data_IF_729231792730
#
_entry.id   IF_729231792730
#
_cell.length_a   1.000
_cell.length_b   1.000
_cell.length_c   1.000
_cell.angle_alpha   90.00
_cell.angle_beta   90.00
_cell.angle_gamma   90.00
#
_symmetry.space_group_name_H-M   'P 1'
#
loop_
_entity.id
_entity.type
_entity.pdbx_description
1 polymer ?
#
# COMPACT_ATOMS: atom_id res chain seq x y z
N UNK A 1 -11.40 -1.44 8.62
CA UNK A 1 -10.62 -0.13 9.47
C UNK A 1 -9.33 -1.54 9.94
N UNK A 2 -8.02 -1.33 9.49
CA UNK A 2 -6.85 -1.85 9.52
C UNK A 2 -6.79 -1.50 11.51
N UNK A 3 -5.97 -2.50 12.36
CA UNK A 3 -5.30 -2.40 13.29
C UNK A 3 -4.04 -2.44 13.53
N UNK A 4 -3.18 -1.65 13.98
CA UNK A 4 -1.81 -1.75 13.98
C UNK A 4 -1.63 -3.17 14.51
N UNK A 5 -0.48 -4.52 14.11
CA UNK A 5 -0.02 -5.51 14.41
C UNK A 5 0.73 -4.84 15.88
N UNK A 6 0.91 -4.34 16.22
CA UNK A 6 2.41 -3.91 17.21
C UNK A 6 1.54 -3.53 18.48
N UNK A 7 0.44 -2.51 18.21
CA UNK A 7 -0.02 -1.41 19.33
C UNK A 7 -1.77 -1.36 19.21
N UNK A 8 -2.17 -2.60 18.35
CA UNK A 8 -3.60 -3.21 18.19
C UNK A 8 -4.76 -1.24 17.89
N UNK A 9 -3.73 -0.66 17.94
CA UNK A 9 -4.78 1.25 17.32
C UNK A 9 -5.29 1.09 16.13
N UNK A 10 -5.99 1.79 15.88
CA UNK A 10 -6.72 2.02 14.43
C UNK A 10 -5.27 2.59 13.63
N UNK A 11 -4.98 2.14 12.46
CA UNK A 11 -4.34 3.13 11.72
C UNK A 11 -5.04 3.96 10.60
N UNK A 12 -4.29 5.06 10.05
CA UNK A 12 -4.50 5.94 9.12
C UNK A 12 -4.67 4.99 7.98
N UNK A 13 -5.43 5.13 7.10
CA UNK A 13 -5.15 4.54 6.15
C UNK A 13 -5.16 5.67 4.64
N UNK A 14 -5.40 4.63 3.35
CA UNK A 14 -5.32 5.54 2.38
C UNK A 14 -4.50 6.14 1.93
N UNK A 15 -3.79 6.25 2.37
CA UNK A 15 -2.39 7.31 2.08
C UNK A 15 -1.68 6.62 0.77
N UNK A 16 -1.43 7.83 0.17
CA UNK A 16 -0.37 7.54 -1.35
C UNK A 16 1.18 7.92 -0.52
N UNK A 17 1.47 7.06 -1.26
CA UNK A 17 3.41 6.74 -1.24
C UNK A 17 3.59 7.41 -2.70
N UNK A 18 4.71 8.54 -2.28
CA UNK A 18 5.22 9.37 -3.49
C UNK A 18 6.65 9.21 -3.45
N UNK A 19 7.44 9.22 -3.94
CA UNK A 19 8.66 9.60 -4.55
C UNK A 19 9.29 10.60 -3.62
N UNK A 20 10.15 11.67 -2.88
CA UNK A 20 10.46 12.86 -2.29
C UNK A 20 10.90 13.40 -3.39
N UNK A 21 10.44 14.85 -3.65
CA UNK A 21 10.83 15.79 -4.38
C UNK A 21 9.72 14.88 -6.05
N UNK A 22 8.65 14.42 -6.22
CA UNK A 22 8.37 13.74 -7.13
C UNK A 22 6.89 13.51 -6.74
N UNK A 23 5.79 13.92 -7.97
CA UNK A 23 4.22 13.28 -7.51
C UNK A 23 3.72 12.36 -8.00
N UNK A 24 4.94 11.10 -8.53
CA UNK A 24 4.72 9.75 -8.90
C UNK A 24 4.73 8.68 -7.75
N UNK A 25 3.89 7.99 -7.86
CA UNK A 25 3.87 7.14 -6.74
C UNK A 25 3.96 5.41 -7.21
N UNK A 26 4.03 4.52 -6.12
CA UNK A 26 4.30 3.10 -6.39
C UNK A 26 3.16 2.59 -7.29
N UNK A 27 3.24 1.37 -7.94
CA UNK A 27 2.48 -0.06 -8.41
C UNK A 27 2.99 -0.97 -8.12
N UNK A 28 2.15 -2.11 -8.82
CA UNK A 28 2.71 -3.45 -8.20
C UNK A 28 2.02 -3.99 -10.05
N UNK A 29 3.25 -4.79 -10.23
CA UNK A 29 3.00 -5.44 -12.04
C UNK A 29 3.39 -6.82 -11.23
N UNK A 30 3.14 -7.89 -12.14
CA UNK A 30 3.70 -9.50 -12.14
C UNK A 30 5.44 -9.29 -13.20
N UNK A 31 5.85 -10.06 -12.56
CA UNK A 31 7.47 -10.15 -13.42
C UNK A 31 7.34 -9.79 -15.44
N UNK A 32 7.83 -9.33 -15.65
CA UNK A 32 7.92 -9.16 -16.68
C UNK A 32 7.90 -7.97 -17.48
N UNK A 33 8.39 -7.58 -18.75
CA UNK A 33 8.22 -6.00 -19.44
C UNK A 33 7.02 -5.75 -19.93
N UNK A 34 5.75 -6.47 -19.73
CA UNK A 34 4.62 -5.96 -20.33
C UNK A 34 3.44 -6.45 -20.02
N UNK A 35 3.45 -6.88 -18.39
CA UNK A 35 2.53 -7.66 -17.86
C UNK A 35 1.73 -6.73 -17.12
N UNK A 36 0.23 -7.29 -16.41
CA UNK A 36 -1.00 -6.32 -15.97
C UNK A 36 -0.23 -6.33 -14.89
N UNK A 37 -0.93 -4.54 -14.71
CA UNK A 37 -0.97 -3.67 -13.31
C UNK A 37 -1.75 -3.94 -12.69
N UNK A 38 -1.35 -4.71 -11.38
CA UNK A 38 -2.32 -5.03 -10.48
C UNK A 38 -2.77 -4.13 -9.53
N UNK A 39 -2.36 -2.91 -9.47
CA UNK A 39 -2.54 -1.74 -8.94
C UNK A 39 -1.73 -0.85 -8.42
N UNK A 40 -2.46 0.64 -7.89
CA UNK A 40 -1.76 1.09 -7.31
C UNK A 40 -1.66 0.58 -5.98
N UNK A 41 -0.35 1.15 -4.98
CA UNK A 41 0.31 1.09 -4.10
C UNK A 41 -0.53 2.04 -2.77
N UNK A 42 -1.27 1.63 -1.86
CA UNK A 42 -1.43 2.37 -0.58
C UNK A 42 -0.99 2.22 0.46
N UNK A 43 -0.95 3.09 1.42
CA UNK A 43 -0.47 2.65 2.99
C UNK A 43 -1.38 2.79 3.96
N UNK A 44 -0.79 2.59 4.67
CA UNK A 44 -1.79 2.57 6.35
C UNK A 44 -0.68 2.41 7.03
N UNK A 45 -0.67 3.73 8.24
CA UNK A 45 0.22 3.92 9.20
C UNK A 45 -0.52 3.67 10.47
N UNK A 46 0.56 3.42 11.46
CA UNK A 46 -0.12 3.62 13.33
C UNK A 46 -0.11 4.73 13.22
N UNK A 47 -0.72 5.85 13.87
CA UNK A 47 -0.35 7.01 14.53
C UNK A 47 0.28 6.78 15.59
N UNK A 48 0.54 5.42 16.54
CA UNK A 48 1.22 5.98 17.79
C UNK A 48 2.51 5.39 17.93
N UNK A 49 2.75 4.07 16.64
CA UNK A 49 4.17 3.69 16.83
C UNK A 49 5.14 3.81 15.24
N UNK A 50 4.47 4.33 14.41
CA UNK A 50 4.59 4.73 13.42
C UNK A 50 5.08 3.02 12.42
N UNK A 51 4.00 2.11 12.75
CA UNK A 51 4.13 0.82 12.10
C UNK A 51 3.54 1.29 10.62
N UNK A 52 4.34 0.79 9.43
CA UNK A 52 3.37 1.46 8.18
C UNK A 52 3.44 0.21 7.58
N UNK A 53 2.15 -0.22 6.83
CA UNK A 53 1.52 -1.54 6.07
C UNK A 53 1.24 -0.88 4.54
N UNK A 54 1.64 -1.71 3.58
CA UNK A 54 1.75 -1.72 2.22
C UNK A 54 0.59 -2.31 2.02
N UNK A 55 -0.56 -1.63 1.15
CA UNK A 55 -1.60 -2.67 0.08
C UNK A 55 -2.25 -2.11 -0.98
N UNK A 56 -2.63 -3.31 -1.76
CA UNK A 56 -3.76 -2.91 -2.61
C UNK A 56 -4.96 -2.70 -2.69
N UNK A 57 -5.88 -2.05 -2.78
CA UNK A 57 -7.67 -1.94 -2.44
C UNK A 57 -8.39 -3.00 -3.46
N UNK A 58 -7.88 -3.00 -4.47
CA UNK A 58 -8.45 -3.95 -5.51
C UNK A 58 -7.85 -5.18 -5.42
N UNK A 59 -8.06 -6.41 -5.27
CA UNK A 59 -7.78 -7.54 -4.86
C UNK A 59 -8.09 -8.43 -6.21
N UNK A 60 -9.31 -8.03 -7.26
CA UNK A 60 -9.52 -8.83 -7.98
C UNK A 60 -8.64 -9.36 -9.00
N UNK A 61 -7.72 -8.50 -9.25
CA UNK A 61 -6.12 -8.67 -10.15
C UNK A 61 -5.36 -9.78 -9.91
N UNK A 62 -5.31 -10.10 -8.00
CA UNK A 62 -4.46 -10.70 -7.43
C UNK A 62 -4.90 -12.16 -7.86
N UNK A 63 -3.92 -13.24 -8.89
CA UNK A 63 -4.47 -14.41 -8.88
C UNK A 63 -3.17 -15.35 -8.26
N UNK A 64 -3.49 -16.74 -7.39
CA UNK A 64 -2.64 -17.65 -7.52
C UNK A 64 -1.86 -18.44 -8.09
#
# INVERSE_FOLDING_TARGET
MRKCIRCNNEMIENLDIKVEGGAYGLKVTKQGIFKDNLGKVHSAICPECGYLELYLEDTSKITK
#
